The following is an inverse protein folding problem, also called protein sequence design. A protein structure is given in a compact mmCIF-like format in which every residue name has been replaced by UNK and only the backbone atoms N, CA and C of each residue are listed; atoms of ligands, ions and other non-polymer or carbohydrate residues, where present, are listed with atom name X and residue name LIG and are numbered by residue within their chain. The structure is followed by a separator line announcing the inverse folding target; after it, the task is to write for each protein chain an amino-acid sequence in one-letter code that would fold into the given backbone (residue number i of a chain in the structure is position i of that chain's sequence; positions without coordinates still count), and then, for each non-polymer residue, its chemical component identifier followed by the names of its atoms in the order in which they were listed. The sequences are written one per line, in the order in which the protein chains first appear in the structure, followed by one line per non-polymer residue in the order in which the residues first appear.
data_IF_399713753935
#
_entry.id   IF_399713753935
#
_cell.length_a   1.000
_cell.length_b   1.000
_cell.length_c   1.000
_cell.angle_alpha   90.00
_cell.angle_beta   90.00
_cell.angle_gamma   90.00
#
_symmetry.space_group_name_H-M   'P 1'
#
loop_
_entity.id
_entity.type
_entity.pdbx_description
1 polymer ?
#
# COMPACT_ATOMS: atom_id res chain seq x y z
N UNK A 1 18.90 -11.20 13.07
CA UNK A 1 18.36 -10.28 11.93
C UNK A 1 17.19 -11.21 11.51
N UNK A 2 15.75 -10.55 11.47
CA UNK A 2 14.63 -10.93 10.79
C UNK A 2 13.93 -10.85 9.31
N UNK A 3 14.68 -12.43 8.90
CA UNK A 3 14.55 -12.63 7.36
C UNK A 3 13.10 -11.96 6.47
N UNK A 4 12.20 -13.02 7.55
CA UNK A 4 10.75 -12.75 7.41
C UNK A 4 10.26 -11.07 7.00
N UNK A 5 10.84 -10.27 8.41
CA UNK A 5 10.57 -8.35 8.30
C UNK A 5 11.39 -8.04 7.11
N UNK A 6 12.46 -8.35 7.40
CA UNK A 6 13.24 -7.50 5.73
C UNK A 6 12.47 -8.06 4.56
N UNK A 7 11.93 -9.55 4.49
CA UNK A 7 11.16 -9.23 2.99
C UNK A 7 9.74 -8.56 2.84
N UNK A 8 9.20 -8.80 4.45
CA UNK A 8 7.82 -7.99 4.37
C UNK A 8 7.78 -6.57 3.58
N UNK A 9 9.11 -5.92 4.65
CA UNK A 9 10.18 -4.53 4.71
C UNK A 9 9.88 -4.29 2.60
N UNK A 10 10.55 -5.06 2.14
CA UNK A 10 10.92 -4.90 0.86
C UNK A 10 9.67 -5.09 0.07
N UNK A 11 9.07 -5.61 0.21
CA UNK A 11 7.67 -6.40 -0.80
C UNK A 11 6.76 -4.71 -0.28
N UNK A 12 6.72 -3.79 0.89
CA UNK A 12 5.37 -2.83 0.95
C UNK A 12 6.35 -1.69 0.01
N UNK A 13 7.90 -1.73 0.04
CA UNK A 13 8.33 -0.87 -1.14
C UNK A 13 7.84 -1.08 -2.52
N UNK A 14 8.21 -2.26 -2.67
CA UNK A 14 7.51 -2.35 -4.41
C UNK A 14 6.30 -2.28 -4.50
N UNK A 15 5.49 -3.10 -3.65
CA UNK A 15 3.69 -2.65 -3.54
C UNK A 15 3.39 -1.33 -3.66
N UNK A 16 4.09 -0.67 -3.08
CA UNK A 16 4.04 1.34 -2.84
C UNK A 16 4.59 1.72 -4.15
N UNK A 17 5.28 1.06 -4.65
CA UNK A 17 6.13 1.80 -6.04
C UNK A 17 5.26 1.22 -6.96
N UNK A 18 4.59 0.00 -7.03
CA UNK A 18 3.88 -0.27 -8.30
C UNK A 18 2.65 0.11 -8.39
N UNK A 19 2.02 0.47 -7.13
CA UNK A 19 0.72 0.71 -6.86
C UNK A 19 0.37 2.33 -7.27
N UNK A 20 1.49 3.45 -7.18
CA UNK A 20 1.63 4.59 -7.46
C UNK A 20 1.65 4.85 -9.06
N UNK A 21 3.03 3.73 -9.97
CA UNK A 21 2.93 3.86 -11.05
C UNK A 21 2.18 3.49 -12.20
N UNK A 22 1.67 2.38 -11.33
CA UNK A 22 0.29 1.67 -12.68
C UNK A 22 -0.89 2.36 -12.45
N UNK A 23 -0.88 3.25 -10.93
CA UNK A 23 -2.39 4.08 -10.80
C UNK A 23 -1.84 5.45 -11.85
N UNK A 24 -0.33 5.68 -12.20
CA UNK A 24 -0.69 7.26 -12.95
C UNK A 24 -0.71 6.38 -14.27
N UNK A 25 -0.13 5.20 -14.56
CA UNK A 25 0.19 4.76 -15.68
C UNK A 25 -1.58 4.37 -16.14
N UNK A 26 -2.14 3.61 -15.55
CA UNK A 26 -3.17 2.82 -16.28
C UNK A 26 -5.01 4.40 -16.20
N UNK A 27 -4.69 4.95 -14.95
CA UNK A 27 -5.86 5.72 -14.77
C UNK A 27 -5.81 7.29 -14.65
N UNK A 28 -4.62 8.15 -14.25
CA UNK A 28 -4.60 9.39 -14.02
C UNK A 28 -3.71 10.05 -15.04
N UNK A 29 -2.90 8.96 -16.08
CA UNK A 29 -2.41 9.85 -17.07
C UNK A 29 -3.40 10.40 -18.07
N UNK A 30 -4.66 9.52 -18.13
CA UNK A 30 -5.76 10.11 -19.33
C UNK A 30 -6.31 11.13 -18.88
N UNK A 31 -6.45 11.18 -17.57
CA UNK A 31 -7.13 12.48 -17.15
C UNK A 31 -6.61 13.68 -16.57
N UNK A 32 -5.43 13.63 -17.31
CA UNK A 32 -4.97 15.18 -16.62
C UNK A 32 -4.21 16.10 -18.16
N UNK A 33 -4.36 16.92 -18.45
CA UNK A 33 -4.08 18.11 -19.46
C UNK A 33 -2.50 18.92 -19.10
N UNK A 34 -1.56 18.72 -19.24
CA UNK A 34 -0.58 19.74 -19.22
C UNK A 34 0.03 19.47 -17.28
N UNK A 35 -0.99 18.99 -16.32
CA UNK A 35 -0.50 19.33 -15.03
C UNK A 35 -0.10 18.55 -14.59
N UNK A 36 0.25 18.18 -13.30
CA UNK A 36 0.33 17.15 -12.35
C UNK A 36 -0.44 16.38 -12.08
N UNK A 37 -1.26 17.22 -11.50
CA UNK A 37 -2.26 16.61 -11.03
C UNK A 37 -3.27 16.43 -11.88
N UNK A 38 -4.21 15.20 -11.97
CA UNK A 38 -5.30 15.06 -13.15
C UNK A 38 -6.77 16.15 -13.12
N UNK A 39 -7.06 16.40 -14.43
CA UNK A 39 -7.85 17.94 -14.49
C UNK A 39 -9.49 17.72 -15.02
N UNK A 40 -9.43 16.87 -15.74
CA UNK A 40 -9.78 16.05 -17.05
C UNK A 40 -11.21 15.55 -16.22
N UNK A 41 -12.29 16.05 -15.99
CA UNK A 41 -13.50 15.17 -15.18
C UNK A 41 -13.97 14.10 -15.88
N UNK A 42 -14.35 12.60 -14.93
CA UNK A 42 -14.72 11.64 -16.15
C UNK A 42 -16.03 11.61 -14.98
N UNK A 43 -17.38 11.60 -16.07
CA UNK A 43 -18.37 11.75 -15.17
C UNK A 43 -19.01 10.31 -14.95
N UNK A 44 -19.83 10.20 -13.78
CA UNK A 44 -20.23 11.16 -13.43
C UNK A 44 -19.04 11.97 -12.25
N UNK A 45 -18.15 11.66 -12.25
CA UNK A 45 -16.97 12.18 -11.27
C UNK A 45 -16.54 13.76 -11.49
N UNK A 46 -16.56 14.44 -10.64
CA UNK A 46 -16.00 15.85 -10.92
C UNK A 46 -14.82 16.05 -10.69
N UNK A 47 -13.70 16.97 -11.69
CA UNK A 47 -12.95 17.32 -11.27
C UNK A 47 -12.47 16.83 -10.21
N UNK A 48 -12.51 17.59 -9.10
CA UNK A 48 -12.49 17.24 -7.68
C UNK A 48 -12.21 16.35 -6.95
N UNK A 49 -13.72 15.27 -7.40
CA UNK A 49 -13.03 13.72 -6.83
C UNK A 49 -12.13 13.01 -7.59
N UNK A 50 -11.90 13.38 -8.64
CA UNK A 50 -10.58 12.86 -9.64
C UNK A 50 -9.45 13.02 -8.85
N UNK A 51 -9.18 14.36 -8.12
CA UNK A 51 -8.16 14.82 -7.75
C UNK A 51 -8.03 14.24 -6.61
N UNK A 52 -8.93 14.19 -5.45
CA UNK A 52 -8.80 13.01 -4.29
C UNK A 52 -8.61 12.27 -4.31
N UNK A 53 -9.43 11.39 -5.39
CA UNK A 53 -9.10 9.56 -5.62
C UNK A 53 -7.47 10.24 -6.15
N UNK A 54 -7.28 10.94 -6.80
CA UNK A 54 -5.31 11.03 -7.36
C UNK A 54 -4.68 10.83 -5.70
N UNK A 55 -4.65 12.11 -5.11
CA UNK A 55 -4.08 12.05 -3.90
C UNK A 55 -4.24 11.50 -2.66
N UNK A 56 -5.48 10.13 -2.69
CA UNK A 56 -5.80 8.99 -1.64
C UNK A 56 -5.27 8.14 -1.81
N UNK A 57 -4.66 8.02 -3.56
CA UNK A 57 -3.94 6.82 -4.83
C UNK A 57 -2.67 6.98 -4.24
N UNK A 58 -1.93 8.14 -4.06
CA UNK A 58 -0.79 8.17 -3.01
C UNK A 58 -0.01 8.27 -2.00
N UNK A 59 -1.09 8.88 -1.39
CA UNK A 59 -0.77 8.73 -0.12
C UNK A 59 -1.29 7.17 0.84
N UNK A 60 -2.05 6.31 0.42
CA UNK A 60 -1.25 5.14 0.34
C UNK A 60 -0.42 4.37 0.30
N UNK A 61 -0.10 5.02 -0.74
CA UNK A 61 1.43 4.30 -1.26
C UNK A 61 2.68 4.84 0.06
N UNK A 62 2.59 6.01 0.54
CA UNK A 62 3.51 6.82 1.36
C UNK A 62 2.90 6.22 2.65
N UNK A 63 1.89 5.92 3.10
CA UNK A 63 1.94 4.96 4.33
C UNK A 63 2.14 3.54 4.14
N UNK A 64 1.98 3.28 3.24
CA UNK A 64 3.26 1.81 2.86
C UNK A 64 3.93 1.53 2.94
N UNK A 65 4.80 3.03 2.75
CA UNK A 65 6.51 3.32 2.97
C UNK A 65 6.52 3.08 4.78
N UNK A 66 5.70 3.76 4.99
CA UNK A 66 6.10 4.55 6.21
C UNK A 66 6.04 3.28 7.40
N UNK A 67 5.27 1.99 6.99
CA UNK A 67 5.29 0.38 7.33
C UNK A 67 6.19 -0.16 6.87
N UNK A 68 6.84 0.11 5.44
CA UNK A 68 8.65 -0.36 5.00
C UNK A 68 9.14 -0.04 5.81
N UNK A 69 9.53 1.53 6.20
CA UNK A 69 10.59 1.67 7.12
C UNK A 69 10.47 1.24 8.49
N UNK A 70 9.45 0.92 9.19
CA UNK A 70 9.27 0.41 10.47
C UNK A 70 9.93 -0.55 10.72
N UNK A 71 9.24 -1.94 9.54
CA UNK A 71 9.50 -3.02 9.60
C UNK A 71 11.24 -3.31 9.11
N UNK A 72 11.72 -2.06 8.25
CA UNK A 72 13.26 -2.35 8.46
C UNK A 72 13.69 -2.10 9.13
N UNK A 73 13.57 -0.76 10.05
CA UNK A 73 14.05 -0.79 11.86
C UNK A 73 14.20 -1.80 12.40
N UNK A 74 13.30 -2.97 12.52
CA UNK A 74 13.15 -3.79 13.71
C UNK A 74 13.49 -4.91 13.22
N UNK A 75 14.10 -5.23 11.75
CA UNK A 75 14.92 -6.16 11.23
C UNK A 75 16.14 -6.45 11.89
N UNK A 76 17.04 -5.37 12.25
CA UNK A 76 18.07 -4.96 13.46
C UNK A 76 18.04 -4.32 14.40
N UNK A 77 17.08 -3.59 14.93
CA UNK A 77 16.91 -3.16 16.00
C UNK A 77 15.55 -2.88 16.42
N UNK A 78 15.64 -4.46 17.69
CA UNK A 78 14.54 -4.89 18.34
C UNK A 78 14.30 -3.53 19.50
N UNK A 79 12.57 -3.35 19.73
CA UNK A 79 12.64 -1.95 20.65
C UNK A 79 11.23 -2.44 21.44
N UNK A 80 11.31 -1.70 22.91
CA UNK A 80 9.76 -1.73 22.98
C UNK A 80 8.73 -1.73 22.33
N UNK A 81 7.15 -2.62 22.89
CA UNK A 81 6.74 -2.38 22.57
C UNK A 81 6.56 -2.89 20.41
N UNK A 82 7.44 -3.48 20.29
CA UNK A 82 7.41 -4.05 19.04
C UNK A 82 6.42 -5.47 18.57
N UNK A 83 6.14 -6.16 19.51
CA UNK A 83 5.07 -6.97 18.68
C UNK A 83 4.00 -6.63 18.83
N UNK A 84 3.71 -5.48 19.37
CA UNK A 84 1.89 -4.76 19.18
C UNK A 84 2.32 -4.26 18.42
N UNK A 85 3.40 -3.50 17.99
CA UNK A 85 3.66 -2.61 16.44
C UNK A 85 3.33 -3.37 15.43
N UNK A 86 4.03 -4.96 15.18
CA UNK A 86 3.98 -5.30 14.13
C UNK A 86 2.54 -6.33 14.24
N UNK A 87 2.13 -6.38 15.65
CA UNK A 87 0.65 -7.05 15.26
C UNK A 87 -0.26 -6.22 15.05
N UNK A 88 0.25 -4.72 15.09
CA UNK A 88 -0.89 -3.79 14.44
C UNK A 88 -0.49 -3.47 12.91
N UNK A 89 0.55 -3.48 12.73
CA UNK A 89 0.90 -3.94 11.20
C UNK A 89 0.36 -4.86 10.26
N UNK A 90 0.36 -5.83 10.92
CA UNK A 90 -0.13 -7.52 10.56
C UNK A 90 -1.90 -7.32 10.55
N UNK A 91 -2.32 -7.29 11.33
CA UNK A 91 -3.65 -6.84 11.18
C UNK A 91 -4.15 -5.66 10.30
N UNK A 92 -3.43 -4.58 9.70
CA UNK A 92 -3.56 -3.46 8.84
C UNK A 92 -3.28 -4.44 7.51
N UNK A 93 -2.62 -5.13 6.94
CA UNK A 93 -1.82 -5.73 6.03
C UNK A 93 -3.33 -6.24 5.64
N UNK A 94 -3.35 -8.03 6.73
CA UNK A 94 -4.58 -8.50 6.40
C UNK A 94 -5.65 -8.23 6.01
N UNK A 95 -6.41 -7.42 6.70
CA UNK A 95 -7.71 -6.35 7.03
C UNK A 95 -7.47 -6.01 5.47
N UNK A 96 -6.62 -4.76 5.29
CA UNK A 96 -6.43 -4.41 3.89
C UNK A 96 -6.86 -5.44 2.46
N UNK A 97 -6.13 -6.51 2.83
CA UNK A 97 -5.88 -7.53 1.58
C UNK A 97 -7.36 -7.81 1.80
N UNK A 98 -8.01 -8.79 2.43
CA UNK A 98 -9.35 -9.25 2.61
C UNK A 98 -10.11 -8.22 2.57
N UNK A 99 -9.84 -6.73 2.23
CA UNK A 99 -10.57 -5.74 1.54
C UNK A 99 -10.67 -5.95 0.31
N UNK A 100 -9.33 -5.48 -0.16
CA UNK A 100 -9.43 -5.51 -1.75
C UNK A 100 -9.93 -6.82 -2.23
N UNK A 101 -9.44 -7.97 -1.87
CA UNK A 101 -9.86 -9.64 -2.63
C UNK A 101 -11.53 -9.46 -2.20
N UNK A 102 -12.65 -8.73 -1.07
CA UNK A 102 -13.68 -8.44 -1.17
C UNK A 102 -14.08 -7.84 -2.31
N UNK A 103 -13.32 -6.82 -2.34
CA UNK A 103 -14.27 -5.56 -2.65
C UNK A 103 -13.44 -5.54 -4.41
N UNK A 104 -12.61 -6.37 -5.18
CA UNK A 104 -12.43 -6.42 -6.44
C UNK A 104 -12.65 -8.12 -7.03
N UNK A 105 -13.54 -8.67 -5.78
CA UNK A 105 -13.69 -10.14 -6.36
C UNK A 105 -12.85 -10.86 -7.01
N UNK A 106 -11.46 -10.76 -6.08
CA UNK A 106 -10.32 -11.12 -6.66
C UNK A 106 -9.48 -10.92 -7.34
N UNK A 107 -9.90 -9.93 -8.12
CA UNK A 107 -9.26 -9.16 -9.87
C UNK A 107 -8.06 -8.29 -9.63
N UNK A 108 -7.87 -8.06 -8.39
CA UNK A 108 -6.88 -6.87 -7.87
C UNK A 108 -5.48 -7.60 -7.48
N UNK A 109 -4.34 -7.78 -7.72
CA UNK A 109 -3.30 -8.81 -7.55
C UNK A 109 -3.13 -8.01 -6.70
N UNK A 110 -3.32 -7.37 -5.62
CA UNK A 110 -3.21 -6.11 -4.29
C UNK A 110 -2.93 -6.98 -3.08
N UNK A 111 -4.10 -7.53 -3.57
CA UNK A 111 -4.80 -8.26 -2.29
C UNK A 111 -3.89 -9.57 -2.19
N UNK A 112 -3.22 -10.61 -3.24
CA UNK A 112 -2.15 -10.98 -2.46
C UNK A 112 -0.79 -10.48 -1.88
N UNK A 113 -0.72 -9.18 -2.43
CA UNK A 113 0.67 -8.57 -1.68
C UNK A 113 0.52 -8.51 -0.77
N UNK A 114 -0.71 -7.86 -0.12
CA UNK A 114 -0.79 -7.18 1.31
C UNK A 114 -1.47 -8.55 1.92
N UNK A 115 -2.15 -9.86 1.97
CA UNK A 115 -2.04 -10.39 2.73
C UNK A 115 -0.58 -11.05 2.67
N UNK A 116 -0.21 -11.52 1.77
CA UNK A 116 1.46 -12.10 2.32
C UNK A 116 2.73 -11.24 3.18
N UNK A 117 2.68 -10.04 2.78
CA UNK A 117 2.75 -8.93 3.42
C UNK A 117 2.56 -9.11 5.01
N UNK A 118 0.96 -8.90 5.34
CA UNK A 118 0.45 -9.42 6.89
C UNK A 118 1.00 -10.89 7.56
N UNK A 119 1.17 -11.83 6.27
CA UNK A 119 1.47 -13.04 6.72
C UNK A 119 3.01 -13.41 7.53
N UNK A 120 3.43 -12.65 6.58
CA UNK A 120 5.43 -12.42 7.36
C UNK A 120 5.63 -11.66 7.92
N UNK A 121 4.63 -10.70 8.10
CA UNK A 121 4.66 -9.75 9.43
C UNK A 121 4.20 -10.48 11.15
N UNK A 122 2.74 -11.54 10.84
CA UNK A 122 2.77 -12.46 11.73
C UNK A 122 3.45 -13.72 12.32
N UNK A 123 3.93 -13.87 11.38
CA UNK A 123 5.16 -15.24 11.32
C UNK A 123 6.57 -14.29 11.75
N UNK A 124 6.79 -13.17 12.14
CA UNK A 124 8.35 -13.02 12.08
C UNK A 124 8.49 -12.60 13.88
N UNK A 125 6.97 -12.50 14.51
CA UNK A 125 6.73 -12.06 15.76
C UNK A 125 7.15 -13.27 16.46
#
# INVERSE_FOLDING_TARGET
MNLPLLFAAWLCVVLGLIHSILGEYLIFRHLRKGNLAPTIPAPPLKERHIRILWASWHIVSLFGWTIAATLFVYTYAPAPLQSITLAACAIGCLSSGLLVLYATQGKHPGWIALTVIGLLIYLSQ
#
